data_IF_678728239908
#
_entry.id   IF_678728239908
#
_cell.length_a   1.000
_cell.length_b   1.000
_cell.length_c   1.000
_cell.angle_alpha   90.00
_cell.angle_beta   90.00
_cell.angle_gamma   90.00
#
_symmetry.space_group_name_H-M   'P 1'
#
loop_
_entity.id
_entity.type
_entity.pdbx_description
1 polymer ?
#
# COMPACT_ATOMS: atom_id res chain seq x y z
N UNK A 1 -0.46 18.89 -22.03
CA UNK A 1 -0.11 19.32 -21.22
C UNK A 1 -1.74 18.71 -20.43
N UNK A 2 -1.43 17.52 -19.74
CA UNK A 2 -2.61 17.50 -19.18
C UNK A 2 -3.26 17.98 -18.01
N UNK A 3 -4.23 18.49 -18.25
CA UNK A 3 -5.12 19.20 -17.17
C UNK A 3 -5.35 18.64 -15.70
N UNK A 4 -5.40 19.54 -14.55
CA UNK A 4 -5.50 18.59 -13.20
C UNK A 4 -6.66 17.93 -12.93
N UNK A 5 -7.28 18.38 -13.99
CA UNK A 5 -8.94 17.50 -14.34
C UNK A 5 -8.36 16.07 -14.84
N UNK A 6 -7.45 16.02 -15.89
CA UNK A 6 -7.49 14.72 -16.26
C UNK A 6 -6.27 13.72 -15.32
N UNK A 7 -5.81 14.48 -14.84
CA UNK A 7 -5.08 13.60 -13.91
C UNK A 7 -5.65 13.56 -12.76
N UNK A 8 -6.52 13.75 -12.42
CA UNK A 8 -7.54 13.41 -11.29
C UNK A 8 -8.18 12.60 -11.45
N UNK A 9 -9.08 12.72 -12.81
CA UNK A 9 -10.20 11.55 -13.45
C UNK A 9 -8.87 10.38 -13.50
N UNK A 10 -7.79 10.12 -14.31
CA UNK A 10 -6.81 8.96 -14.12
C UNK A 10 -7.16 8.42 -12.93
N UNK A 11 -6.86 9.14 -11.93
CA UNK A 11 -6.56 8.38 -10.34
C UNK A 11 -7.90 7.95 -10.16
N UNK A 12 -9.02 8.74 -10.10
CA UNK A 12 -10.24 8.06 -9.78
C UNK A 12 -10.33 6.95 -10.55
N UNK A 13 -10.14 6.50 -11.60
CA UNK A 13 -10.63 5.37 -13.00
C UNK A 13 -9.74 4.58 -12.99
N UNK A 14 -8.56 4.56 -12.09
CA UNK A 14 -7.52 3.58 -11.33
C UNK A 14 -8.16 2.93 -9.96
N UNK A 15 -8.57 3.42 -9.08
CA UNK A 15 -9.26 3.56 -8.06
C UNK A 15 -10.22 2.27 -7.87
N UNK A 16 -11.46 3.07 -8.93
CA UNK A 16 -12.18 1.97 -9.50
C UNK A 16 -12.33 0.94 -9.77
N UNK A 17 -11.03 0.63 -11.03
CA UNK A 17 -10.69 -0.37 -11.45
C UNK A 17 -10.02 -1.86 -10.26
N UNK A 18 -9.34 -0.88 -9.68
CA UNK A 18 -8.45 -1.80 -8.75
C UNK A 18 -9.33 -2.43 -7.57
N UNK A 19 -10.73 -1.32 -7.08
CA UNK A 19 -11.62 -2.04 -6.17
C UNK A 19 -12.86 -2.99 -7.05
N UNK A 20 -12.62 -3.18 -8.19
CA UNK A 20 -13.24 -4.37 -8.87
C UNK A 20 -12.70 -5.35 -9.57
N UNK A 21 -11.38 -5.68 -9.02
CA UNK A 21 -10.14 -6.47 -9.47
C UNK A 21 -10.16 -7.48 -8.20
N UNK A 22 -10.98 -8.62 -8.66
CA UNK A 22 -10.89 -9.79 -7.25
C UNK A 22 -9.37 -10.39 -7.26
N UNK A 23 -8.57 -10.12 -8.28
CA UNK A 23 -7.31 -10.83 -7.83
C UNK A 23 -6.70 -10.14 -7.00
N UNK A 24 -6.72 -8.31 -7.45
CA UNK A 24 -5.75 -7.60 -6.37
C UNK A 24 -6.75 -7.49 -5.24
N UNK A 25 -7.68 -7.62 -5.00
CA UNK A 25 -8.04 -7.80 -3.41
C UNK A 25 -7.73 -9.00 -2.98
N UNK A 26 -7.60 -10.24 -3.17
CA UNK A 26 -7.08 -11.49 -2.85
C UNK A 26 -5.76 -11.47 -2.82
N UNK A 27 -4.85 -10.59 -3.34
CA UNK A 27 -3.48 -10.83 -3.40
C UNK A 27 -3.48 -9.94 -2.03
N UNK A 28 -3.80 -8.34 -1.89
CA UNK A 28 -4.10 -7.71 -0.87
C UNK A 28 -4.26 -8.22 0.68
N UNK A 29 -5.13 -9.50 0.79
CA UNK A 29 -5.71 -9.86 1.92
C UNK A 29 -4.41 -10.97 2.13
N UNK A 30 -4.04 -11.60 1.65
CA UNK A 30 -2.52 -12.36 1.38
C UNK A 30 -2.03 -12.11 2.33
N UNK A 31 -1.40 -10.59 1.73
CA UNK A 31 -0.33 -10.07 2.19
C UNK A 31 -0.31 -9.43 3.32
N UNK A 32 -1.68 -9.32 3.83
CA UNK A 32 -2.06 -8.57 5.09
C UNK A 32 -2.42 -9.93 6.47
N UNK A 33 -2.57 -11.26 5.76
CA UNK A 33 -2.56 -12.56 6.41
C UNK A 33 -1.06 -12.96 6.99
N UNK A 34 -0.08 -12.74 5.92
CA UNK A 34 1.44 -12.85 6.19
C UNK A 34 2.12 -12.14 6.81
N UNK A 35 1.58 -10.65 6.61
CA UNK A 35 2.08 -9.37 7.62
C UNK A 35 2.10 -9.90 8.89
N UNK A 36 0.84 -10.19 9.07
CA UNK A 36 -0.25 -10.19 10.56
C UNK A 36 0.32 -11.54 11.36
N UNK A 37 0.37 -12.70 10.52
CA UNK A 37 1.00 -14.19 10.78
C UNK A 37 2.60 -13.81 11.50
N UNK A 38 3.23 -13.29 10.68
CA UNK A 38 4.66 -12.64 11.13
C UNK A 38 5.03 -11.76 12.65
N UNK A 39 3.99 -10.87 12.35
CA UNK A 39 4.00 -10.53 13.44
C UNK A 39 3.56 -10.92 14.83
N UNK A 40 2.48 -11.83 15.07
CA UNK A 40 1.98 -12.91 15.88
C UNK A 40 3.31 -13.87 16.40
N UNK A 41 4.11 -14.10 15.61
CA UNK A 41 4.88 -15.28 15.63
C UNK A 41 6.48 -14.41 16.34
N UNK A 42 6.27 -13.13 16.71
CA UNK A 42 7.48 -12.28 17.37
C UNK A 42 8.11 -11.92 15.89
N UNK A 43 8.37 -11.80 14.80
CA UNK A 43 8.73 -12.01 13.97
C UNK A 43 8.25 -10.07 13.18
N UNK A 44 9.03 -9.60 12.16
CA UNK A 44 8.88 -8.03 11.59
C UNK A 44 8.42 -8.00 10.30
N UNK A 45 8.21 -6.77 9.79
CA UNK A 45 8.33 -6.48 8.20
C UNK A 45 9.23 -5.32 7.94
N UNK A 46 9.82 -5.36 7.21
CA UNK A 46 11.26 -4.82 6.37
C UNK A 46 10.32 -3.98 5.03
N UNK A 47 10.47 -2.87 5.29
CA UNK A 47 9.92 -1.64 3.59
C UNK A 47 11.33 -1.56 3.26
N UNK A 48 10.92 -1.61 2.24
CA UNK A 48 12.23 -0.85 0.95
C UNK A 48 12.02 -0.49 -0.45
N UNK A 49 12.55 0.96 -0.30
CA UNK A 49 12.03 1.47 -2.04
C UNK A 49 13.02 2.26 -2.03
N UNK A 50 12.88 2.78 -3.55
CA UNK A 50 14.00 3.79 -4.03
C UNK A 50 13.19 5.61 -4.54
N UNK A 51 13.70 6.50 -4.45
CA UNK A 51 12.70 7.70 -4.77
C UNK A 51 11.53 8.09 -3.84
N UNK A 52 10.23 8.49 -4.48
CA UNK A 52 8.91 7.93 -3.96
C UNK A 52 8.83 7.07 -3.10
N UNK A 53 8.90 5.70 -3.60
CA UNK A 53 8.50 4.52 -2.79
C UNK A 53 9.69 4.52 -1.51
N UNK A 54 10.68 5.32 -1.35
CA UNK A 54 11.30 5.25 -0.38
C UNK A 54 10.50 6.03 1.23
N UNK A 55 9.91 7.39 0.41
CA UNK A 55 8.98 7.66 1.21
C UNK A 55 7.80 7.32 1.58
N UNK A 56 7.24 6.56 1.17
CA UNK A 56 6.03 5.36 1.26
C UNK A 56 6.63 4.31 2.30
N UNK A 57 8.02 3.79 2.06
CA UNK A 57 8.57 2.84 3.10
C UNK A 57 8.47 3.01 4.40
N UNK A 58 9.37 4.45 4.46
CA UNK A 58 9.39 4.98 6.02
C UNK A 58 7.90 5.21 6.28
N UNK A 59 7.07 5.89 5.98
CA UNK A 59 5.85 6.15 6.25
C UNK A 59 5.22 4.74 6.97
N UNK A 60 4.95 3.99 6.36
CA UNK A 60 4.54 2.74 6.21
C UNK A 60 5.01 2.06 7.89
N UNK A 61 6.30 2.36 7.57
CA UNK A 61 7.13 2.18 8.62
C UNK A 61 6.89 2.70 10.09
N UNK A 62 7.09 4.04 10.01
CA UNK A 62 6.61 4.98 10.24
C UNK A 62 4.74 4.70 11.37
N UNK A 63 3.81 4.34 10.82
CA UNK A 63 2.31 4.32 10.98
C UNK A 63 2.50 2.60 11.64
N UNK A 64 3.66 1.85 11.24
CA UNK A 64 3.19 0.39 12.39
C UNK A 64 4.14 0.62 13.41
N UNK A 65 5.00 1.59 14.04
CA UNK A 65 6.01 1.62 15.01
C UNK A 65 5.06 2.51 16.05
N UNK A 66 4.70 3.58 15.30
CA UNK A 66 4.27 4.81 16.42
C UNK A 66 2.90 4.35 17.57
N UNK A 67 3.12 4.60 18.11
CA UNK A 67 2.54 4.31 19.84
C UNK A 67 2.11 5.38 20.22
N UNK A 68 2.12 6.88 19.62
CA UNK A 68 1.58 8.05 20.28
C UNK A 68 1.08 9.19 19.55
#
# INVERSE_FOLDING_TARGET
>A
MTSIQDDLCASSVLAQSLASDKAMLQAIEAVVELCVGSLKAGGKILFAGNGGSAADAQHMAGEFVSRF
#
